data_IF_370403411435
#
_entry.id   IF_370403411435
#
_cell.length_a   1.000
_cell.length_b   1.000
_cell.length_c   1.000
_cell.angle_alpha   90.00
_cell.angle_beta   90.00
_cell.angle_gamma   90.00
#
_symmetry.space_group_name_H-M   'P 1'
#
loop_
_entity.id
_entity.type
_entity.pdbx_description
1 polymer ?
#
# COMPACT_ATOMS: atom_id res chain seq x y z
N UNK A 1 14.96 26.68 14.05
CA UNK A 1 15.68 26.15 12.51
C UNK A 1 14.22 26.01 11.57
N UNK A 2 14.23 27.08 10.87
CA UNK A 2 13.44 26.76 9.77
C UNK A 2 13.59 25.11 8.78
N UNK A 3 12.78 24.38 9.10
CA UNK A 3 13.00 23.44 8.40
C UNK A 3 12.84 23.17 6.71
N UNK A 4 13.73 23.17 5.65
CA UNK A 4 13.71 23.57 4.15
C UNK A 4 13.17 21.81 3.83
N UNK A 5 11.92 22.49 3.00
CA UNK A 5 11.46 21.49 2.30
C UNK A 5 11.74 21.37 0.68
N UNK A 6 11.65 20.18 0.05
CA UNK A 6 11.72 20.07 -1.21
C UNK A 6 10.40 19.68 -1.95
N UNK A 7 10.18 20.75 -3.08
CA UNK A 7 9.17 20.47 -3.48
C UNK A 7 9.03 20.43 -5.14
N UNK A 8 8.29 19.23 -5.46
CA UNK A 8 8.05 18.73 -6.91
C UNK A 8 6.83 19.09 -7.17
N UNK A 9 6.23 19.80 -8.40
CA UNK A 9 4.88 19.85 -9.42
C UNK A 9 5.16 18.95 -10.12
N UNK A 10 3.95 18.02 -10.50
CA UNK A 10 3.71 17.27 -11.42
C UNK A 10 2.51 17.75 -12.15
N UNK A 11 2.19 17.77 -13.61
CA UNK A 11 1.17 18.03 -14.55
C UNK A 11 1.31 16.67 -15.25
N UNK A 12 -0.07 16.67 -15.36
CA UNK A 12 -0.30 15.54 -16.70
C UNK A 12 0.04 15.96 -18.26
N UNK A 13 0.06 17.05 -18.53
CA UNK A 13 0.66 16.64 -19.71
C UNK A 13 2.51 17.00 -19.36
N UNK A 14 2.97 16.79 -18.90
CA UNK A 14 4.42 16.40 -18.31
C UNK A 14 4.40 14.80 -18.73
N UNK A 15 4.47 14.41 -19.69
CA UNK A 15 4.18 12.95 -20.00
C UNK A 15 5.81 12.46 -19.61
N UNK A 16 6.91 12.92 -20.05
CA UNK A 16 8.10 12.52 -20.09
C UNK A 16 8.84 12.47 -18.13
N UNK A 17 8.39 13.64 -17.20
CA UNK A 17 8.50 13.13 -16.05
C UNK A 17 7.85 12.12 -15.23
N UNK A 18 6.20 11.70 -16.02
CA UNK A 18 5.14 10.46 -15.59
C UNK A 18 5.98 8.98 -15.64
N UNK A 19 6.72 9.32 -17.26
CA UNK A 19 7.40 8.07 -17.41
C UNK A 19 8.74 8.06 -16.20
N UNK A 20 9.30 8.95 -16.12
CA UNK A 20 10.47 9.04 -15.35
C UNK A 20 10.65 9.57 -13.44
N UNK A 21 9.18 9.53 -13.32
CA UNK A 21 8.86 9.88 -12.18
C UNK A 21 9.71 9.23 -10.69
N UNK A 22 9.88 7.85 -11.12
CA UNK A 22 10.89 7.30 -10.38
C UNK A 22 12.09 7.89 -9.93
N UNK A 23 12.64 8.27 -11.22
CA UNK A 23 13.93 8.87 -10.76
C UNK A 23 14.11 9.82 -10.55
N UNK A 24 12.88 11.00 -10.93
CA UNK A 24 12.74 12.32 -10.46
C UNK A 24 12.52 12.39 -9.02
N UNK A 25 12.14 11.52 -8.56
CA UNK A 25 11.96 11.58 -7.11
C UNK A 25 13.24 10.88 -6.88
N UNK A 26 13.78 9.61 -6.90
CA UNK A 26 15.01 8.79 -6.35
C UNK A 26 16.01 10.24 -6.18
N UNK A 27 16.14 11.09 -7.32
CA UNK A 27 17.47 12.09 -7.68
C UNK A 27 16.93 13.74 -6.82
N UNK A 28 16.09 13.62 -6.48
CA UNK A 28 15.20 14.91 -5.73
C UNK A 28 15.90 14.65 -4.20
N UNK A 29 15.21 13.56 -3.46
CA UNK A 29 15.18 13.06 -2.29
C UNK A 29 17.24 13.85 -1.42
N UNK A 30 17.46 14.49 -0.56
CA UNK A 30 18.14 15.12 0.23
C UNK A 30 17.92 14.89 1.66
N UNK A 31 18.53 15.08 2.73
CA UNK A 31 18.49 15.18 3.85
C UNK A 31 17.65 15.86 4.50
N UNK A 32 16.54 16.41 2.84
CA UNK A 32 15.31 17.22 3.85
C UNK A 32 14.27 16.70 3.20
N UNK A 33 12.71 16.69 4.26
CA UNK A 33 11.66 15.90 3.49
C UNK A 33 11.28 16.66 2.41
N UNK A 34 10.55 15.57 1.11
CA UNK A 34 10.44 15.49 -0.18
C UNK A 34 8.96 15.46 -0.40
N UNK A 35 8.15 16.62 -0.48
CA UNK A 35 6.79 17.11 -1.23
C UNK A 35 6.46 17.01 -2.68
N UNK A 36 5.38 15.97 -2.80
CA UNK A 36 5.10 15.98 -4.63
C UNK A 36 3.83 15.75 -4.49
N UNK A 37 3.32 17.00 -5.45
CA UNK A 37 1.86 17.95 -5.65
C UNK A 37 1.49 17.12 -7.14
N UNK A 38 0.49 16.38 -7.06
CA UNK A 38 -0.23 16.61 -8.36
C UNK A 38 -1.47 17.20 -8.13
N UNK A 39 -0.69 18.14 -8.95
CA UNK A 39 -1.61 19.47 -9.19
C UNK A 39 -2.76 19.67 -9.95
N UNK A 40 -3.22 18.45 -11.10
CA UNK A 40 -4.37 18.34 -12.37
C UNK A 40 -4.79 17.47 -11.29
N UNK A 41 -6.50 17.48 -11.90
CA UNK A 41 -7.47 17.07 -11.47
C UNK A 41 -7.23 15.30 -11.98
N UNK A 42 -6.74 14.91 -13.14
CA UNK A 42 -6.34 13.70 -13.66
C UNK A 42 -5.04 13.66 -14.53
N UNK A 43 -4.90 12.37 -14.15
CA UNK A 43 -3.60 11.46 -14.80
C UNK A 43 -3.76 10.43 -15.13
N UNK A 44 -4.01 9.99 -16.39
CA UNK A 44 -4.00 8.75 -17.44
C UNK A 44 -2.78 8.43 -16.98
N UNK A 45 -2.69 7.15 -16.06
CA UNK A 45 -1.25 6.42 -16.06
C UNK A 45 -1.14 5.49 -17.23
N UNK A 46 -2.53 4.79 -18.08
CA UNK A 46 -2.24 4.03 -19.40
C UNK A 46 -1.52 4.81 -20.36
N UNK A 47 -1.24 5.85 -20.16
CA UNK A 47 -0.05 6.58 -21.35
C UNK A 47 1.35 6.17 -21.09
N UNK A 48 1.10 6.28 -19.89
CA UNK A 48 3.02 6.06 -19.28
C UNK A 48 3.90 4.91 -19.26
N UNK A 49 3.99 4.42 -20.82
CA UNK A 49 4.90 3.37 -21.12
C UNK A 49 4.79 1.71 -20.19
N UNK A 50 5.80 0.84 -19.91
CA UNK A 50 5.68 -0.45 -19.95
C UNK A 50 7.10 -0.37 -18.58
N UNK A 51 7.22 0.67 -18.03
CA UNK A 51 8.20 1.17 -16.97
C UNK A 51 7.51 0.42 -15.64
N UNK A 52 8.18 -0.04 -14.71
CA UNK A 52 8.04 -0.81 -13.41
C UNK A 52 8.24 1.16 -12.70
N UNK A 53 7.19 1.39 -12.06
CA UNK A 53 7.57 3.08 -11.05
C UNK A 53 8.45 2.48 -9.74
N UNK A 54 9.62 2.50 -9.53
CA UNK A 54 10.30 2.24 -8.40
C UNK A 54 11.03 3.79 -7.25
N UNK A 55 10.56 3.50 -6.94
CA UNK A 55 11.29 4.61 -5.68
C UNK A 55 11.94 4.32 -4.41
N UNK A 56 12.68 4.47 -4.43
CA UNK A 56 13.86 4.29 -2.94
C UNK A 56 13.51 5.34 -1.89
N UNK A 57 12.66 4.90 -0.84
CA UNK A 57 12.31 5.78 0.54
C UNK A 57 13.66 5.94 1.20
N UNK A 58 14.72 7.21 1.02
CA UNK A 58 15.61 7.57 1.57
C UNK A 58 15.43 8.50 2.57
N UNK A 59 14.40 9.66 2.37
CA UNK A 59 13.87 11.01 2.98
C UNK A 59 12.07 10.41 3.56
N UNK A 60 12.07 11.67 4.32
CA UNK A 60 10.38 12.00 4.33
C UNK A 60 10.08 12.17 2.97
N UNK A 61 8.95 11.34 2.26
CA UNK A 61 8.17 11.66 1.08
C UNK A 61 6.70 12.12 1.27
N UNK A 62 6.17 13.12 0.75
CA UNK A 62 4.93 12.61 0.67
C UNK A 62 4.24 13.12 -1.02
N UNK A 63 3.51 12.11 -1.03
CA UNK A 63 2.87 12.50 -2.26
C UNK A 63 1.26 12.87 -2.03
N UNK A 64 0.81 13.92 -2.34
CA UNK A 64 -0.28 14.79 -2.41
C UNK A 64 -0.80 15.02 -3.73
N UNK A 65 -2.47 14.86 -3.79
CA UNK A 65 -3.33 15.03 -4.46
C UNK A 65 -3.65 16.54 -4.67
N UNK A 66 -4.67 17.17 -5.72
CA UNK A 66 -5.02 18.58 -5.42
C UNK A 66 -6.54 18.43 -4.20
N UNK A 67 -7.09 19.41 -3.89
CA UNK A 67 -8.26 19.89 -2.84
C UNK A 67 -8.94 18.93 -3.33
N UNK A 68 -9.19 18.46 -4.26
CA UNK A 68 -10.39 17.98 -5.15
C UNK A 68 -10.65 16.49 -4.98
N UNK A 69 -9.41 16.04 -4.95
CA UNK A 69 -8.85 14.89 -5.22
C UNK A 69 -8.30 14.51 -6.06
N UNK A 70 -7.11 14.25 -6.69
CA UNK A 70 -6.40 13.63 -7.50
C UNK A 70 -6.57 12.53 -7.94
N UNK A 71 -6.97 12.11 -9.52
CA UNK A 71 -7.34 11.09 -9.88
C UNK A 71 -6.20 10.14 -10.79
N UNK A 72 -5.56 8.73 -10.10
CA UNK A 72 -4.46 8.38 -10.95
C UNK A 72 -5.30 6.88 -11.90
N UNK A 73 -5.48 7.31 -13.39
CA UNK A 73 -6.31 6.21 -13.68
C UNK A 73 -5.49 5.27 -14.32
N UNK A 74 -5.71 3.74 -14.32
CA UNK A 74 -4.83 2.80 -15.31
C UNK A 74 -5.96 1.72 -16.26
N UNK A 75 -7.35 2.84 -16.36
CA UNK A 75 -7.92 2.24 -17.49
C UNK A 75 -7.98 0.84 -18.01
N UNK A 76 -7.96 0.11 -16.87
CA UNK A 76 -7.65 -1.18 -16.58
C UNK A 76 -6.81 -1.75 -18.13
N UNK A 77 -5.64 -1.14 -18.34
CA UNK A 77 -4.88 -1.39 -19.56
C UNK A 77 -3.30 -1.09 -18.67
N UNK A 78 -3.02 -1.61 -18.00
CA UNK A 78 -1.61 -1.44 -17.39
C UNK A 78 -0.84 -2.54 -16.28
N UNK A 79 0.30 -3.02 -16.67
CA UNK A 79 1.17 -4.23 -16.03
C UNK A 79 2.11 -3.82 -14.75
N UNK A 80 1.67 -2.59 -14.27
CA UNK A 80 2.34 -2.10 -13.49
C UNK A 80 2.18 -1.19 -12.62
N UNK A 81 2.56 -1.82 -11.27
CA UNK A 81 2.45 -0.89 -9.74
C UNK A 81 3.41 0.20 -9.81
N UNK A 82 3.66 0.32 -8.28
CA UNK A 82 4.16 1.45 -8.09
C UNK A 82 5.05 0.79 -6.75
N UNK A 83 6.37 0.86 -6.99
CA UNK A 83 7.60 0.19 -5.79
C UNK A 83 7.92 0.81 -4.95
N UNK A 84 7.61 0.64 -4.21
CA UNK A 84 8.67 1.37 -2.54
C UNK A 84 9.47 0.80 -2.05
N UNK A 85 10.61 1.48 -1.88
CA UNK A 85 12.36 0.50 -1.78
C UNK A 85 11.82 1.06 -0.31
N UNK A 86 12.61 0.66 0.93
CA UNK A 86 12.64 1.40 1.77
C UNK A 86 14.09 0.68 2.46
N UNK A 87 14.77 2.06 2.35
CA UNK A 87 16.66 1.88 2.83
C UNK A 87 16.65 2.97 4.10
N UNK A 88 16.35 1.79 5.77
CA UNK A 88 16.13 2.66 6.65
C UNK A 88 17.21 2.38 7.31
N UNK A 89 18.99 3.07 6.87
CA UNK A 89 19.57 2.85 7.45
C UNK A 89 19.70 4.05 8.45
N UNK A 90 19.32 3.58 9.57
CA UNK A 90 19.78 4.33 11.14
C UNK A 90 18.36 5.58 11.50
N UNK A 91 17.70 6.11 10.22
CA UNK A 91 16.71 7.05 10.51
C UNK A 91 15.65 6.56 10.61
N UNK A 92 14.49 6.99 11.36
CA UNK A 92 12.74 6.81 10.78
C UNK A 92 12.56 7.45 9.50
N UNK A 93 11.25 6.67 9.14
CA UNK A 93 11.31 7.22 7.55
C UNK A 93 9.98 7.35 7.58
N UNK A 94 9.58 8.19 6.69
CA UNK A 94 8.04 8.17 6.59
C UNK A 94 7.39 8.45 4.74
N UNK A 95 6.61 7.64 4.43
CA UNK A 95 6.03 7.50 3.00
C UNK A 95 4.11 8.02 3.77
N UNK A 96 4.01 9.40 2.62
CA UNK A 96 2.26 9.68 3.10
C UNK A 96 2.04 9.73 1.88
N UNK A 97 0.90 9.76 1.78
CA UNK A 97 -0.11 9.42 0.28
C UNK A 97 -1.24 10.24 0.68
N UNK A 98 -1.34 11.14 0.09
CA UNK A 98 -2.92 12.33 0.67
C UNK A 98 -3.55 12.41 -0.82
N UNK A 99 -5.04 12.48 -0.52
CA UNK A 99 -6.02 12.91 -1.36
C UNK A 99 -5.80 12.63 -2.88
N UNK A 100 -5.84 11.22 -2.69
CA UNK A 100 -5.14 10.66 -4.27
C UNK A 100 -6.06 9.39 -4.78
N UNK A 101 -6.81 9.45 -5.49
CA UNK A 101 -8.28 8.29 -5.96
C UNK A 101 -7.26 7.43 -6.84
N UNK A 102 -7.27 5.94 -7.18
CA UNK A 102 -6.51 5.21 -7.21
C UNK A 102 -8.07 3.89 -7.93
N UNK A 103 -7.92 4.28 -9.80
CA UNK A 103 -9.00 3.41 -10.17
C UNK A 103 -8.79 2.52 -11.42
N UNK A 104 -9.48 1.59 -11.52
CA UNK A 104 -9.05 0.64 -12.98
C UNK A 104 -7.77 0.35 -13.13
N UNK A 105 -7.30 -0.30 -11.67
CA UNK A 105 -5.78 -1.57 -12.01
C UNK A 105 -6.41 -2.55 -12.61
N UNK A 106 -5.95 -2.87 -13.55
CA UNK A 106 -5.94 -4.24 -13.95
C UNK A 106 -4.87 -4.70 -15.21
N UNK A 107 -3.95 -5.68 -14.29
CA UNK A 107 -2.77 -5.98 -15.07
C UNK A 107 -3.31 -6.85 -16.34
N UNK A 108 -4.26 -6.28 -17.29
CA UNK A 108 -4.16 -7.24 -18.82
C UNK A 108 -2.45 -7.69 -19.31
N UNK A 109 -2.52 -9.10 -19.57
CA UNK A 109 -1.23 -9.74 -19.74
C UNK A 109 0.04 -10.40 -18.76
N UNK A 110 -0.31 -10.66 -17.51
CA UNK A 110 0.75 -11.25 -16.88
C UNK A 110 0.87 -12.92 -16.85
N UNK A 111 0.83 -13.22 -18.36
CA UNK A 111 0.93 -14.45 -19.17
C UNK A 111 1.93 -15.13 -19.59
N UNK A 112 3.62 -14.84 -18.44
CA UNK A 112 4.29 -15.65 -18.53
C UNK A 112 5.24 -15.09 -17.06
N UNK A 113 5.06 -15.82 -16.40
CA UNK A 113 6.16 -16.22 -15.16
C UNK A 113 6.23 -14.85 -14.14
N UNK A 114 5.66 -15.11 -12.57
CA UNK A 114 6.01 -14.90 -11.68
C UNK A 114 6.18 -13.66 -10.84
N UNK A 115 6.27 -12.06 -11.76
CA UNK A 115 5.68 -11.00 -11.54
C UNK A 115 4.16 -10.96 -10.61
N UNK A 116 4.46 -10.86 -8.95
CA UNK A 116 3.25 -10.37 -8.37
C UNK A 116 2.94 -8.72 -9.02
N UNK A 117 1.49 -8.58 -10.05
CA UNK A 117 1.83 -6.97 -10.03
C UNK A 117 0.32 -6.46 -8.94
N UNK A 118 0.74 -6.23 -7.90
CA UNK A 118 0.24 -5.15 -7.08
C UNK A 118 0.15 -3.74 -7.55
N UNK A 119 -1.02 -3.18 -7.30
CA UNK A 119 -0.85 -1.60 -7.43
C UNK A 119 0.24 -0.65 -6.53
N UNK A 120 0.55 -1.09 -5.30
CA UNK A 120 1.39 -0.62 -4.66
C UNK A 120 2.07 -1.23 -4.17
N UNK A 121 3.37 -1.83 -3.93
CA UNK A 121 4.11 -2.87 -3.83
C UNK A 121 5.34 -2.07 -2.64
N UNK A 122 5.29 -2.14 -1.50
CA UNK A 122 6.06 -1.54 0.07
C UNK A 122 6.69 -3.06 0.05
N UNK A 123 8.91 -2.95 -0.41
CA UNK A 123 9.17 -4.00 -0.25
C UNK A 123 10.54 -2.93 1.12
N UNK A 124 10.17 -3.63 1.80
CA UNK A 124 11.24 -3.34 3.38
C UNK A 124 12.46 -4.36 3.50
N UNK A 125 13.81 -3.72 3.55
CA UNK A 125 14.81 -4.70 4.42
C UNK A 125 15.77 -3.96 5.52
N UNK A 126 15.24 -4.46 6.44
CA UNK A 126 15.27 -3.95 7.67
C UNK A 126 16.37 -4.30 8.63
N UNK A 127 17.10 -3.59 9.26
CA UNK A 127 17.73 -3.74 10.61
C UNK A 127 17.34 -3.57 11.52
N UNK A 128 17.58 -3.83 13.01
CA UNK A 128 16.98 -4.16 14.24
C UNK A 128 16.94 -2.58 14.87
N UNK A 129 17.13 -1.79 14.18
CA UNK A 129 17.42 -0.23 14.63
C UNK A 129 16.11 0.59 13.54
N UNK A 130 15.24 -0.28 12.60
CA UNK A 130 15.13 0.77 11.83
C UNK A 130 13.41 0.86 11.60
N UNK A 131 13.13 2.36 11.58
CA UNK A 131 11.64 2.83 11.74
C UNK A 131 11.08 3.48 11.10
N UNK A 132 10.03 2.62 10.35
CA UNK A 132 9.08 3.37 9.01
C UNK A 132 7.64 3.31 9.52
N UNK A 133 7.20 4.51 8.77
CA UNK A 133 5.84 4.82 8.53
C UNK A 133 5.06 4.41 7.00
N UNK A 134 3.94 4.13 6.77
CA UNK A 134 3.19 4.37 5.48
C UNK A 134 1.62 4.99 5.58
N UNK A 135 1.76 5.97 5.61
CA UNK A 135 0.43 7.19 6.20
C UNK A 135 -0.47 6.86 4.62
N UNK A 136 -1.91 6.76 4.78
CA UNK A 136 -2.80 7.08 3.96
C UNK A 136 -3.61 8.10 4.19
N UNK A 137 -3.64 9.22 3.76
CA UNK A 137 -4.95 10.26 3.88
C UNK A 137 -5.95 10.35 3.19
N UNK A 138 -7.60 10.19 3.07
CA UNK A 138 -8.28 10.89 2.63
C UNK A 138 -8.57 9.91 1.38
N UNK A 139 -7.42 8.76 1.34
CA UNK A 139 -7.18 8.55 -0.56
C UNK A 139 -8.25 7.44 -0.68
N UNK A 140 -8.90 7.22 -2.09
CA UNK A 140 -9.61 6.35 -2.50
C UNK A 140 -9.30 5.50 -2.95
N UNK A 141 -9.53 3.75 -3.13
CA UNK A 141 -8.69 3.08 -4.06
C UNK A 141 -10.69 2.68 -4.61
N UNK A 142 -10.80 2.53 -5.89
CA UNK A 142 -11.89 2.35 -6.79
C UNK A 142 -12.23 1.68 -7.51
N UNK A 143 -12.73 0.16 -8.44
CA UNK A 143 -13.19 0.02 -9.75
C UNK A 143 -11.84 -1.02 -9.87
N UNK A 144 -10.96 -1.52 -8.79
CA UNK A 144 -9.66 -1.97 -9.34
C UNK A 144 -9.97 -3.49 -9.48
N UNK A 145 -9.77 -4.04 -10.47
CA UNK A 145 -9.66 -5.71 -10.48
C UNK A 145 -8.08 -6.49 -10.35
N UNK A 146 -7.68 -6.35 -9.25
CA UNK A 146 -6.26 -6.64 -9.04
C UNK A 146 -6.15 -6.39 -7.51
N UNK A 147 -5.37 -7.13 -6.73
CA UNK A 147 -4.26 -6.56 -5.86
C UNK A 147 -4.07 -5.39 -5.58
N UNK A 148 -4.12 -4.29 -4.75
CA UNK A 148 -3.66 -3.26 -4.55
C UNK A 148 -2.61 -2.83 -3.39
N UNK A 149 -2.59 -3.32 -2.42
CA UNK A 149 -1.40 -3.26 -1.62
C UNK A 149 -1.03 -4.24 -0.86
N UNK A 150 0.58 -4.57 -1.33
CA UNK A 150 1.21 -5.37 -0.61
C UNK A 150 2.77 -5.12 -0.23
N UNK A 151 3.00 -5.99 0.76
CA UNK A 151 3.88 -4.99 2.01
C UNK A 151 4.61 -6.64 2.20
N UNK A 152 6.30 -6.28 1.78
CA UNK A 152 7.33 -7.41 1.42
C UNK A 152 8.02 -6.67 2.65
N UNK A 153 8.48 -7.77 4.19
CA UNK A 153 9.31 -7.56 5.19
C UNK A 153 10.19 -8.69 5.42
N UNK A 154 11.75 -8.06 5.45
CA UNK A 154 12.56 -8.61 5.48
C UNK A 154 13.20 -7.70 6.54
N UNK A 155 13.18 -8.53 8.17
CA UNK A 155 13.64 -8.47 9.32
C UNK A 155 13.92 -9.46 10.29
N UNK A 156 15.53 -9.55 10.74
CA UNK A 156 15.89 -10.33 11.83
C UNK A 156 15.36 -10.47 12.92
N UNK A 157 14.99 -9.44 13.66
CA UNK A 157 14.64 -9.27 15.01
C UNK A 157 13.55 -8.00 15.34
N UNK A 158 12.08 -8.36 16.04
CA UNK A 158 10.96 -7.29 16.09
C UNK A 158 10.74 -6.98 17.29
N UNK A 159 10.50 -5.79 17.97
CA UNK A 159 9.87 -5.34 18.60
C UNK A 159 9.58 -3.77 18.45
N UNK A 160 8.29 -3.61 18.08
CA UNK A 160 7.83 -2.28 17.95
C UNK A 160 6.67 -2.28 18.38
N UNK A 161 5.89 -1.49 19.48
CA UNK A 161 4.47 -1.20 19.60
C UNK A 161 3.41 -0.91 18.81
N UNK A 162 4.09 0.18 18.02
CA UNK A 162 3.76 1.07 17.16
C UNK A 162 2.84 0.61 15.31
N UNK A 163 1.89 1.25 14.81
CA UNK A 163 1.05 1.35 13.57
C UNK A 163 1.90 1.67 12.54
N UNK A 164 2.73 1.31 11.88
CA UNK A 164 3.79 1.34 11.07
C UNK A 164 2.96 1.50 9.77
N UNK A 165 1.52 1.72 9.34
CA UNK A 165 1.11 1.17 7.95
C UNK A 165 -0.38 1.88 8.80
N UNK A 166 -0.90 2.96 7.82
CA UNK A 166 -2.05 3.15 8.45
C UNK A 166 -3.43 4.00 7.57
N UNK A 167 -4.35 3.72 7.28
CA UNK A 167 -5.08 4.74 6.53
C UNK A 167 -6.59 5.12 7.54
N UNK A 168 -5.92 6.42 7.14
CA UNK A 168 -6.90 7.43 7.59
C UNK A 168 -8.06 8.13 6.89
N UNK A 169 -9.48 7.99 6.65
CA UNK A 169 -10.25 8.38 5.93
C UNK A 169 -9.72 8.13 4.71
N UNK A 170 -9.91 6.38 4.26
CA UNK A 170 -9.85 6.20 2.92
C UNK A 170 -11.01 5.32 2.83
N UNK A 171 -11.01 5.16 1.40
CA UNK A 171 -12.86 4.83 0.74
C UNK A 171 -12.05 3.53 -0.20
N UNK A 172 -12.72 2.33 0.03
CA UNK A 172 -12.19 0.91 -0.82
C UNK A 172 -13.71 0.27 -1.83
N UNK A 173 -13.64 0.42 -2.61
CA UNK A 173 -14.88 0.59 -3.32
C UNK A 173 -15.33 0.07 -4.78
N UNK A 174 -15.72 -1.18 -4.73
CA UNK A 174 -16.22 -1.62 -6.02
C UNK A 174 -14.51 -2.67 -6.47
N UNK A 175 -13.65 -2.99 -5.23
CA UNK A 175 -12.53 -3.36 -5.74
C UNK A 175 -12.70 -5.07 -5.81
N UNK A 176 -12.29 -5.68 -6.79
CA UNK A 176 -12.67 -7.29 -6.66
C UNK A 176 -11.78 -8.54 -6.49
N UNK A 177 -10.33 -8.13 -6.03
CA UNK A 177 -9.45 -8.48 -5.54
C UNK A 177 -8.75 -8.06 -4.15
N UNK A 178 -8.25 -8.45 -3.42
CA UNK A 178 -7.06 -8.38 -1.99
C UNK A 178 -7.05 -6.94 -1.78
N UNK A 179 -7.63 -6.10 -0.86
CA UNK A 179 -6.90 -4.89 -0.56
C UNK A 179 -5.19 -4.80 -0.05
N UNK A 180 -5.14 -5.75 0.89
CA UNK A 180 -3.58 -5.63 1.52
C UNK A 180 -3.55 -7.01 1.64
N UNK A 181 -1.83 -7.37 1.31
CA UNK A 181 -1.32 -8.29 2.11
C UNK A 181 -0.07 -8.20 2.48
N UNK A 182 0.16 -8.65 3.46
CA UNK A 182 1.37 -8.61 4.45
C UNK A 182 2.18 -9.89 4.33
N UNK A 183 3.40 -9.83 3.93
CA UNK A 183 4.07 -10.72 3.53
C UNK A 183 5.41 -11.04 4.50
N UNK A 184 5.43 -11.73 5.57
CA UNK A 184 6.37 -12.13 6.31
C UNK A 184 8.00 -12.90 5.46
N UNK A 185 9.14 -12.83 5.58
CA UNK A 185 9.95 -13.53 4.80
C UNK A 185 10.33 -14.79 5.87
N UNK A 186 10.62 -14.40 6.68
CA UNK A 186 11.58 -15.73 8.23
C UNK A 186 10.75 -16.47 8.96
N UNK A 187 9.27 -16.69 8.50
CA UNK A 187 8.19 -16.95 9.63
C UNK A 187 8.26 -18.52 9.98
N UNK A 188 9.19 -19.19 9.39
CA UNK A 188 8.94 -20.60 10.02
C UNK A 188 10.06 -21.03 10.94
N UNK A 189 10.71 -19.62 11.72
CA UNK A 189 11.37 -19.78 13.05
C UNK A 189 11.21 -18.57 14.26
N UNK A 190 10.23 -17.45 14.00
CA UNK A 190 10.12 -16.64 15.11
C UNK A 190 9.11 -16.09 14.65
N UNK A 191 8.37 -16.72 16.03
CA UNK A 191 6.85 -15.98 16.16
C UNK A 191 6.92 -14.32 16.48
N UNK A 192 7.90 -13.78 16.91
CA UNK A 192 8.43 -12.42 17.48
C UNK A 192 7.98 -11.14 16.84
N UNK A 193 8.53 -11.83 15.27
CA UNK A 193 8.35 -11.06 13.99
C UNK A 193 6.83 -10.06 13.57
N UNK A 194 6.07 -11.01 13.85
CA UNK A 194 4.66 -10.61 13.86
C UNK A 194 4.24 -9.29 14.35
N UNK A 195 4.90 -9.23 15.29
CA UNK A 195 4.56 -7.94 16.17
C UNK A 195 5.38 -6.73 15.40
N UNK A 196 6.71 -7.04 14.68
CA UNK A 196 6.71 -5.49 13.78
C UNK A 196 6.04 -4.92 12.99
N UNK A 197 4.73 -5.49 12.51
CA UNK A 197 3.98 -4.47 11.84
C UNK A 197 2.51 -4.41 12.18
N UNK A 198 2.05 -3.17 12.35
CA UNK A 198 0.64 -3.17 12.87
C UNK A 198 0.16 -2.21 12.07
N UNK A 199 -1.22 -2.32 11.33
CA UNK A 199 -1.88 -1.71 10.55
C UNK A 199 -3.34 -1.26 11.67
N UNK A 200 -2.89 0.09 11.23
CA UNK A 200 -4.52 0.92 11.70
C UNK A 200 -5.68 1.19 9.93
N UNK A 201 -6.56 0.91 10.44
CA UNK A 201 -7.85 1.39 9.56
C UNK A 201 -8.54 2.41 10.36
N UNK A 202 -8.57 3.84 10.22
CA UNK A 202 -9.11 4.70 10.92
C UNK A 202 -10.10 5.40 10.40
N UNK A 203 -11.50 5.66 10.22
CA UNK A 203 -12.52 6.08 9.75
C UNK A 203 -12.40 6.07 8.17
N UNK A 204 -12.39 4.19 8.05
CA UNK A 204 -12.51 3.64 6.55
C UNK A 204 -13.57 3.72 6.00
N UNK A 205 -14.14 3.55 4.80
CA UNK A 205 -15.45 2.67 4.24
C UNK A 205 -15.18 1.76 3.27
N UNK A 206 -15.65 0.67 3.30
CA UNK A 206 -15.96 -0.25 2.05
C UNK A 206 -17.15 -0.42 1.72
N UNK A 207 -16.98 -0.78 0.51
CA UNK A 207 -18.48 -1.03 -0.25
C UNK A 207 -17.90 -1.84 -1.26
N UNK A 208 -18.90 -2.54 -1.46
CA UNK A 208 -18.79 -3.67 -2.14
C UNK A 208 -17.67 -4.33 -2.97
N UNK A 209 -16.59 -4.69 -2.04
CA UNK A 209 -15.49 -5.81 -2.58
C UNK A 209 -15.52 -6.86 -2.11
N UNK A 210 -14.90 -7.73 -3.20
CA UNK A 210 -14.89 -9.09 -2.83
C UNK A 210 -13.39 -9.42 -2.35
N UNK A 211 -12.09 -9.09 -1.98
CA UNK A 211 -11.47 -9.70 -1.05
C UNK A 211 -10.93 -7.70 -0.38
N UNK A 212 -10.53 -8.51 1.17
CA UNK A 212 -10.59 -7.59 1.75
C UNK A 212 -8.92 -7.38 2.44
N UNK A 213 -8.54 -8.85 2.98
CA UNK A 213 -7.18 -9.14 3.87
C UNK A 213 -6.85 -10.16 3.59
N UNK A 214 -5.85 -10.74 3.17
CA UNK A 214 -5.24 -12.18 3.90
C UNK A 214 -3.98 -11.71 4.08
N UNK A 215 -3.72 -12.73 5.36
CA UNK A 215 -2.45 -13.14 5.57
C UNK A 215 -1.26 -12.32 6.13
N UNK A 216 -0.68 -12.48 7.27
CA UNK A 216 0.65 -12.40 7.75
C UNK A 216 1.27 -13.49 7.28
N UNK A 217 1.88 -14.14 6.29
CA UNK A 217 2.18 -15.44 5.40
C UNK A 217 1.50 -16.28 5.20
N UNK A 218 1.54 -17.09 4.52
CA UNK A 218 2.28 -17.56 3.15
C UNK A 218 1.75 -18.27 1.87
N UNK A 219 2.05 -17.56 1.17
CA UNK A 219 1.43 -17.91 -0.27
C UNK A 219 1.45 -18.86 -1.29
N UNK A 220 0.92 -20.32 -1.38
CA UNK A 220 0.66 -20.49 -2.57
C UNK A 220 -0.85 -21.12 -2.55
N UNK A 221 -1.80 -20.27 -3.04
CA UNK A 221 -2.87 -20.39 -3.66
C UNK A 221 -3.63 -22.08 -3.62
N UNK A 222 -5.00 -22.30 -2.74
CA UNK A 222 -6.43 -22.37 -3.10
C UNK A 222 -7.19 -21.62 -1.93
N UNK A 223 -6.74 -22.19 -0.86
CA UNK A 223 -8.09 -21.78 0.22
C UNK A 223 -7.41 -20.56 1.63
N UNK A 224 -8.01 -19.47 0.92
CA UNK A 224 -7.61 -18.16 1.71
C UNK A 224 -8.67 -18.60 3.29
N UNK A 225 -8.02 -18.18 4.04
CA UNK A 225 -8.81 -19.13 5.62
C UNK A 225 -10.13 -18.05 6.07
N UNK A 226 -10.17 -16.95 5.46
CA UNK A 226 -11.10 -15.66 5.46
C UNK A 226 -11.51 -14.93 4.85
N UNK A 227 -12.65 -14.57 4.36
CA UNK A 227 -12.72 -13.59 3.15
C UNK A 227 -12.38 -12.22 3.22
N UNK A 228 -12.63 -11.21 5.25
CA UNK A 228 -12.47 -10.49 5.10
C UNK A 228 -10.94 -10.15 5.79
N UNK A 229 -10.65 -10.82 6.87
CA UNK A 229 -9.37 -11.02 7.67
C UNK A 229 -9.27 -12.48 7.86
N UNK A 230 -7.83 -12.57 7.41
CA UNK A 230 -6.95 -13.50 7.96
C UNK A 230 -5.60 -13.85 8.15
N UNK A 231 -5.61 -14.06 9.97
CA UNK A 231 -4.28 -14.11 10.99
C UNK A 231 -3.74 -15.39 10.96
N UNK A 232 -2.79 -15.41 10.91
CA UNK A 232 -2.79 -17.40 11.34
C UNK A 232 -1.21 -16.90 12.81
N UNK A 233 -1.29 -15.75 13.47
CA UNK A 233 -0.79 -15.70 14.96
C UNK A 233 -1.25 -14.21 15.06
N UNK A 234 -1.98 -14.26 16.74
CA UNK A 234 -2.03 -12.78 16.86
C UNK A 234 -3.29 -12.13 16.52
N UNK A 235 -4.02 -11.12 17.34
CA UNK A 235 -5.10 -10.22 16.91
C UNK A 235 -4.64 -8.50 17.00
N UNK A 236 -3.79 -8.24 17.65
CA UNK A 236 -3.03 -6.77 17.72
C UNK A 236 -2.69 -6.30 16.29
N UNK A 237 -3.07 -6.97 15.05
CA UNK A 237 -1.78 -6.99 14.16
C UNK A 237 -2.83 -6.18 13.06
N UNK A 238 -4.28 -6.17 13.42
CA UNK A 238 -4.84 -5.45 12.20
C UNK A 238 -5.94 -4.97 12.97
N UNK A 239 -5.83 -3.46 13.36
CA UNK A 239 -6.80 -2.46 14.19
C UNK A 239 -7.80 -2.06 12.97
N UNK A 240 -8.77 -1.96 13.22
CA UNK A 240 -10.19 -1.33 12.66
C UNK A 240 -10.64 -0.47 13.22
N UNK A 241 -10.97 0.51 13.25
CA UNK A 241 -11.46 1.87 14.58
C UNK A 241 -12.48 2.45 13.85
N UNK A 242 -13.33 2.74 14.38
CA UNK A 242 -14.64 4.15 13.63
C UNK A 242 -15.19 3.75 11.64
N UNK A 243 -15.04 2.65 11.52
CA UNK A 243 -14.91 2.01 9.99
C UNK A 243 -16.26 1.96 9.78
N UNK A 244 -16.75 1.70 8.73
CA UNK A 244 -18.24 1.59 7.96
C UNK A 244 -17.79 0.25 6.89
N UNK A 245 -18.82 -1.01 6.79
CA UNK A 245 -18.79 -1.92 5.93
C UNK A 245 -19.97 -1.98 5.54
N UNK A 246 -20.11 -1.93 3.71
CA UNK A 246 -21.63 -1.71 3.53
C UNK A 246 -21.26 -2.95 2.33
N UNK A 247 -22.33 -3.97 1.92
CA UNK A 247 -22.25 -4.24 0.62
C UNK A 247 -21.18 -5.30 0.54
N UNK A 248 -21.33 -6.13 1.56
CA UNK A 248 -19.84 -6.96 1.77
C UNK A 248 -20.65 -8.49 0.62
N UNK A 249 -19.91 -8.57 0.15
CA UNK A 249 -20.68 -10.06 -1.13
C UNK A 249 -19.59 -10.60 -0.91
N UNK A 250 -19.44 -11.77 0.25
CA UNK A 250 -18.41 -12.64 -0.24
C UNK A 250 -18.86 -13.95 -1.18
N UNK A 251 -18.82 -13.69 -1.90
CA UNK A 251 -18.95 -14.98 -3.01
C UNK A 251 -18.24 -17.19 -2.93
N UNK A 252 -18.00 -17.08 -1.52
CA UNK A 252 -16.84 -17.80 -0.99
C UNK A 252 -17.28 -18.79 -0.17
N UNK A 253 -17.41 -19.95 -0.20
CA UNK A 253 -17.43 -21.09 1.37
C UNK A 253 -16.38 -20.70 2.25
N UNK A 254 -15.43 -19.55 2.33
CA UNK A 254 -14.38 -19.43 3.48
C UNK A 254 -15.41 -18.11 3.89
N UNK A 255 -15.03 -18.40 5.50
CA UNK A 255 -15.38 -17.56 6.95
C UNK A 255 -15.26 -16.25 6.23
N UNK A 256 -16.15 -15.45 7.12
CA UNK A 256 -15.94 -13.26 6.67
C UNK A 256 -14.78 -13.32 7.16
N UNK A 257 -14.26 -13.52 8.54
CA UNK A 257 -13.66 -13.65 9.18
C UNK A 257 -12.38 -14.54 9.80
N UNK A 258 -11.51 -15.32 9.42
CA UNK A 258 -10.01 -16.23 10.14
C UNK A 258 -9.19 -15.74 10.97
N UNK A 259 -9.65 -16.15 12.28
CA UNK A 259 -8.08 -15.59 12.76
C UNK A 259 -7.95 -16.53 14.06
N UNK A 260 -6.62 -17.21 14.35
CA UNK A 260 -6.66 -17.82 14.73
C UNK A 260 -6.09 -16.69 16.38
N UNK A 261 -6.94 -17.11 17.97
CA UNK A 261 -7.10 -16.27 18.66
C UNK A 261 -7.40 -14.66 18.71
N UNK A 262 -8.44 -14.39 17.62
CA UNK A 262 -8.87 -13.01 17.24
C UNK A 262 -9.95 -12.47 18.36
N UNK A 263 -9.71 -11.47 18.72
CA UNK A 263 -10.67 -10.74 19.67
C UNK A 263 -11.25 -9.63 19.19
N UNK A 264 -12.52 -9.39 19.15
CA UNK A 264 -13.10 -8.02 18.15
C UNK A 264 -13.77 -7.11 19.20
N UNK A 265 -12.91 -5.85 19.41
CA UNK A 265 -14.15 -5.12 20.38
C UNK A 265 -14.89 -3.65 19.44
#
# INVERSE_FOLDING_TARGET
>A
MNKLYNFIFIHNDDIDVMRTIGDKINSSQNDSDLIIRFVDDYYDFSKYGLQSVSIFVNTNISLIGNENGTVFDFNYDKQIGITFQFDTKEKTKTLKIENIKFEKFYPKNSGGIGRTQVLLYFNFYLNKSDNFYIIFNNCNFQNNNHELIKVDIYLDVATYDDYRIQFNNCKFLNNTERLIQLYHKFDEYHMEIYDSIKVLMNNCTFINNRGYFSEIQSDENEVTRGAFITTLYGNEYVIIENSQFENINIQSNVPLIYGNLLFMK
#
